data_IF_628080605606
#
_entry.id   IF_628080605606
#
_cell.length_a   1.000
_cell.length_b   1.000
_cell.length_c   1.000
_cell.angle_alpha   90.00
_cell.angle_beta   90.00
_cell.angle_gamma   90.00
#
_symmetry.space_group_name_H-M   'P 1'
#
loop_
_entity.id
_entity.type
_entity.pdbx_description
1 polymer ?
#
# COMPACT_ATOMS: atom_id res chain seq x y z
N UNK A 1 -12.91 -0.67 -9.49
CA UNK A 1 -11.42 -1.15 -9.00
C UNK A 1 -10.86 -1.42 -10.45
N UNK A 2 -9.41 -0.86 -10.70
CA UNK A 2 -8.72 -1.94 -11.35
C UNK A 2 -7.93 -2.61 -11.02
N UNK A 3 -7.99 -4.10 -11.64
CA UNK A 3 -7.09 -5.03 -11.13
C UNK A 3 -5.89 -5.23 -12.39
N UNK A 4 -4.76 -5.36 -11.62
CA UNK A 4 -3.08 -5.52 -12.33
C UNK A 4 -2.91 -6.64 -12.03
N UNK A 5 -2.40 -7.11 -12.76
CA UNK A 5 -1.38 -8.75 -12.93
C UNK A 5 0.13 -8.21 -12.70
N UNK A 6 0.75 -9.89 -12.71
CA UNK A 6 2.32 -9.73 -12.43
C UNK A 6 3.27 -8.38 -13.32
N UNK A 7 2.31 -8.47 -14.64
CA UNK A 7 3.39 -7.08 -15.49
C UNK A 7 3.15 -6.04 -15.34
N UNK A 8 2.35 -5.49 -14.48
CA UNK A 8 1.58 -4.65 -14.78
C UNK A 8 2.67 -3.30 -14.32
N UNK A 9 3.52 -3.16 -13.17
CA UNK A 9 4.24 -2.01 -12.69
C UNK A 9 5.58 -2.62 -12.67
N UNK A 10 6.32 -3.08 -12.59
CA UNK A 10 7.69 -3.69 -12.89
C UNK A 10 7.97 -5.01 -13.42
N UNK A 11 7.54 -4.78 -14.51
CA UNK A 11 7.15 -6.42 -15.04
C UNK A 11 8.76 -6.93 -15.24
N UNK A 12 8.90 -8.70 -15.10
CA UNK A 12 9.58 -9.42 -14.80
C UNK A 12 10.41 -9.02 -13.66
N UNK A 13 10.05 -8.25 -12.64
CA UNK A 13 11.23 -8.37 -11.06
C UNK A 13 10.74 -9.38 -10.55
N UNK A 14 11.51 -10.33 -9.91
CA UNK A 14 11.26 -10.75 -9.06
C UNK A 14 10.91 -10.18 -7.27
N UNK A 15 9.85 -10.00 -6.82
CA UNK A 15 9.60 -9.03 -5.61
C UNK A 15 9.85 -10.18 -4.76
N UNK A 16 10.41 -9.59 -3.16
CA UNK A 16 10.32 -10.59 -1.95
C UNK A 16 8.60 -10.72 -1.72
N UNK A 17 8.22 -11.78 -0.91
CA UNK A 17 7.06 -12.29 -0.68
C UNK A 17 7.29 -12.06 0.32
N UNK A 18 5.57 -11.44 0.79
CA UNK A 18 5.48 -11.34 2.47
C UNK A 18 5.51 -12.52 3.29
N UNK A 19 6.22 -11.72 4.79
CA UNK A 19 6.37 -13.04 5.29
C UNK A 19 5.51 -13.41 6.31
N UNK A 20 5.13 -14.87 6.87
CA UNK A 20 3.69 -15.36 7.08
C UNK A 20 3.76 -15.56 8.59
N UNK A 21 4.32 -13.83 9.68
CA UNK A 21 4.31 -14.04 10.76
C UNK A 21 3.74 -13.70 11.64
N UNK A 22 2.41 -13.27 11.26
CA UNK A 22 1.24 -13.62 11.55
C UNK A 22 0.68 -11.69 12.19
N UNK A 23 1.34 -11.11 12.45
CA UNK A 23 0.99 -9.82 12.81
C UNK A 23 0.25 -8.95 11.55
N UNK A 24 0.76 -9.01 10.12
CA UNK A 24 -0.06 -8.16 9.31
C UNK A 24 -0.37 -9.51 8.44
N UNK A 25 -0.88 -10.50 8.48
CA UNK A 25 -1.43 -11.19 8.05
C UNK A 25 -2.80 -11.47 7.05
N UNK A 26 -3.83 -10.55 8.45
CA UNK A 26 -5.23 -10.17 7.52
C UNK A 26 -5.09 -9.07 6.60
N UNK A 27 -3.78 -7.96 6.74
CA UNK A 27 -3.55 -7.22 5.89
C UNK A 27 -3.24 -7.61 4.53
N UNK A 28 -2.44 -8.71 4.07
CA UNK A 28 -2.35 -9.55 3.07
C UNK A 28 -3.56 -10.20 2.67
N UNK A 29 -4.03 -11.03 3.69
CA UNK A 29 -5.74 -11.61 3.23
C UNK A 29 -6.48 -10.97 2.69
N UNK A 30 -6.53 -9.66 3.26
CA UNK A 30 -7.68 -8.30 2.45
C UNK A 30 -7.06 -8.00 1.06
N UNK A 31 -5.70 -7.59 1.17
CA UNK A 31 -5.31 -7.49 -0.35
C UNK A 31 -5.83 -8.61 -1.39
N UNK A 32 -5.23 -9.47 -1.03
CA UNK A 32 -5.56 -11.24 -2.14
C UNK A 32 -7.26 -11.06 -2.38
N UNK A 33 -8.19 -10.55 -1.24
CA UNK A 33 -9.52 -10.54 -1.58
C UNK A 33 -9.93 -9.14 -2.21
N UNK A 34 -9.26 -8.13 -2.46
CA UNK A 34 -8.91 -7.03 -3.50
C UNK A 34 -9.70 -5.93 -2.05
N UNK A 35 -9.43 -5.99 -1.03
CA UNK A 35 -10.09 -5.35 -0.01
C UNK A 35 -8.63 -4.54 1.07
N UNK A 36 -8.95 -3.38 1.28
CA UNK A 36 -8.11 -2.80 1.93
C UNK A 36 -8.00 -2.87 3.57
N UNK A 37 -7.69 -3.25 4.30
CA UNK A 37 -7.89 -3.41 5.95
C UNK A 37 -6.92 -2.55 6.27
N UNK A 38 -6.94 -1.76 7.48
CA UNK A 38 -5.90 -1.49 8.23
C UNK A 38 -6.77 -1.76 9.69
N UNK A 39 -5.69 -1.50 10.63
CA UNK A 39 -6.10 -1.98 12.55
C UNK A 39 -6.91 -0.88 12.76
N UNK A 40 -7.85 -1.49 13.94
CA UNK A 40 -8.40 -0.48 14.50
C UNK A 40 -8.39 -0.96 16.29
N UNK A 41 -7.91 0.22 16.94
CA UNK A 41 -8.59 -0.09 18.41
C UNK A 41 -9.79 -0.15 18.56
N UNK A 42 -10.18 -1.89 19.54
CA UNK A 42 -11.61 -1.40 19.51
C UNK A 42 -12.17 -0.59 21.49
N UNK A 43 -10.80 -0.81 22.05
CA UNK A 43 -11.30 0.71 23.05
C UNK A 43 -11.46 2.56 22.65
N UNK A 44 -10.43 2.67 22.46
CA UNK A 44 -10.73 4.39 21.82
C UNK A 44 -10.71 4.15 20.11
N UNK A 45 -11.33 3.65 19.38
CA UNK A 45 -11.68 3.62 18.23
C UNK A 45 -10.87 4.20 16.95
N UNK A 46 -9.56 4.46 17.43
CA UNK A 46 -8.46 5.03 16.29
C UNK A 46 -7.98 3.98 15.36
N UNK A 47 -7.88 4.69 14.19
CA UNK A 47 -7.34 3.54 13.54
C UNK A 47 -5.45 3.75 13.43
N UNK A 48 -4.79 2.72 13.02
CA UNK A 48 -3.63 2.81 12.69
C UNK A 48 -2.78 1.88 11.85
N UNK A 49 -1.59 2.55 11.14
CA UNK A 49 -0.58 2.14 10.35
C UNK A 49 0.66 1.98 10.07
N UNK A 50 1.59 1.51 10.44
CA UNK A 50 1.86 0.21 10.16
C UNK A 50 1.43 -0.50 11.31
N UNK A 51 1.27 -2.09 11.28
CA UNK A 51 1.14 -2.93 12.20
C UNK A 51 1.20 -2.93 13.71
N UNK A 52 0.60 -3.20 14.48
CA UNK A 52 1.67 -3.32 16.12
C UNK A 52 0.61 -4.45 17.24
N UNK A 53 1.45 -4.57 18.00
CA UNK A 53 0.50 -5.53 18.47
C UNK A 53 0.04 -4.66 20.22
N UNK A 54 -0.13 -3.27 20.18
CA UNK A 54 -0.66 -2.32 20.84
C UNK A 54 -0.95 -1.05 20.43
N UNK A 55 -2.24 -0.75 20.73
CA UNK A 55 -2.97 0.82 20.50
C UNK A 55 -1.87 2.05 20.50
N UNK A 56 -0.97 2.26 19.35
CA UNK A 56 -0.47 3.63 19.63
C UNK A 56 -1.05 5.00 20.60
N UNK A 57 -2.06 4.97 20.74
CA UNK A 57 -2.94 5.75 21.40
C UNK A 57 -3.29 6.16 22.86
N UNK A 58 -4.23 4.24 23.05
CA UNK A 58 -4.14 4.19 24.29
C UNK A 58 -3.51 3.33 24.86
N UNK A 59 -2.62 2.54 24.18
CA UNK A 59 -1.79 1.21 24.48
C UNK A 59 -3.04 0.46 25.00
N UNK A 60 -4.20 -0.09 24.44
CA UNK A 60 -4.92 -0.85 24.71
C UNK A 60 -4.41 -2.56 23.44
N UNK A 61 -4.12 -3.38 23.71
CA UNK A 61 -3.81 -4.73 23.31
C UNK A 61 -5.21 -4.77 22.77
N UNK A 62 -6.51 -4.38 22.72
CA UNK A 62 -7.37 -4.67 21.75
C UNK A 62 -7.52 -4.57 20.66
N UNK A 63 -6.78 -4.54 19.19
CA UNK A 63 -6.98 -4.34 18.15
C UNK A 63 -8.05 -5.26 17.43
N UNK A 64 -8.65 -4.84 16.03
CA UNK A 64 -9.27 -5.43 14.65
C UNK A 64 -8.85 -5.12 13.83
N UNK A 65 -9.04 -5.56 12.37
CA UNK A 65 -8.75 -5.22 11.20
C UNK A 65 -10.16 -5.29 10.68
N UNK A 66 -10.04 -3.87 9.66
CA UNK A 66 -11.09 -3.64 9.59
C UNK A 66 -11.19 -2.65 8.19
N UNK A 67 -12.33 -3.52 7.35
CA UNK A 67 -11.86 -3.03 5.86
C UNK A 67 -12.60 -1.57 5.59
N UNK A 68 -11.31 -0.78 4.89
CA UNK A 68 -11.76 0.67 4.40
C UNK A 68 -11.70 1.15 3.13
N UNK A 69 -12.63 1.64 2.83
CA UNK A 69 -12.02 2.57 1.16
C UNK A 69 -10.95 2.59 0.37
N UNK A 70 -10.31 1.61 -0.27
CA UNK A 70 -9.27 2.13 -0.94
C UNK A 70 -9.38 3.71 -1.93
N UNK A 71 -9.05 4.29 -1.10
CA UNK A 71 -9.17 6.31 -1.75
C UNK A 71 -8.59 7.00 -0.94
N UNK A 72 -7.85 7.56 -1.27
CA UNK A 72 -6.76 8.78 -0.24
C UNK A 72 -6.42 9.63 -0.83
N UNK A 73 -5.51 10.60 -0.79
CA UNK A 73 -4.92 11.46 -1.27
C UNK A 73 -3.29 11.63 -1.06
N UNK A 74 -2.91 12.17 -2.26
CA UNK A 74 -0.89 12.19 -2.15
C UNK A 74 -0.65 12.92 -0.90
N UNK A 75 -0.59 12.49 -0.04
CA UNK A 75 0.47 13.01 0.92
C UNK A 75 2.02 13.45 0.68
N UNK A 76 2.66 12.74 0.06
CA UNK A 76 4.19 12.94 -0.39
C UNK A 76 4.68 12.09 -1.47
N UNK A 77 5.12 12.33 -2.25
CA UNK A 77 6.13 11.49 -3.02
C UNK A 77 7.44 11.80 -3.22
N UNK A 78 8.18 10.76 -4.35
CA UNK A 78 9.74 10.38 -4.94
C UNK A 78 9.57 9.86 -5.94
N UNK A 79 10.55 10.72 -6.62
CA UNK A 79 10.68 9.92 -8.19
C UNK A 79 12.39 9.21 -8.38
N UNK A 80 12.37 8.29 -7.81
CA UNK A 80 13.65 7.69 -7.71
C UNK A 80 14.63 8.01 -9.43
N UNK A 81 15.41 8.14 -9.66
CA UNK A 81 16.36 8.29 -11.27
C UNK A 81 16.95 7.38 -11.16
N UNK A 82 17.94 7.11 -9.87
CA UNK A 82 19.25 6.49 -9.32
C UNK A 82 18.65 5.35 -9.27
N UNK A 83 18.90 3.71 -10.14
CA UNK A 83 18.46 2.40 -9.38
C UNK A 83 19.06 2.64 -8.37
N UNK A 84 18.22 1.99 -7.30
CA UNK A 84 18.45 1.60 -5.58
C UNK A 84 18.65 0.37 -5.25
N UNK A 85 18.45 -0.67 -6.70
CA UNK A 85 19.03 -2.22 -6.37
C UNK A 85 19.61 -2.08 -8.09
N UNK A 86 20.43 -2.90 -8.05
CA UNK A 86 20.82 -3.95 -9.57
C UNK A 86 19.49 -4.55 -10.65
N UNK A 87 18.68 -4.74 -10.30
CA UNK A 87 17.76 -5.54 -10.88
C UNK A 87 16.90 -4.07 -11.53
N UNK A 88 16.72 -2.92 -11.07
CA UNK A 88 15.94 -1.88 -11.16
C UNK A 88 16.95 -1.03 -12.25
N UNK A 89 18.23 -1.04 -12.73
CA UNK A 89 19.39 -0.50 -13.08
C UNK A 89 18.66 -0.32 -14.82
N UNK A 90 17.96 -0.99 -15.26
CA UNK A 90 17.25 -0.79 -17.03
C UNK A 90 15.93 -0.24 -16.93
N UNK A 91 15.37 -0.11 -15.37
CA UNK A 91 13.94 0.19 -15.42
C UNK A 91 13.76 2.15 -15.90
N UNK A 92 14.61 2.73 -15.56
CA UNK A 92 14.25 3.84 -15.28
C UNK A 92 13.56 4.65 -13.97
N UNK A 93 13.00 5.86 -14.16
CA UNK A 93 12.17 5.99 -13.17
C UNK A 93 10.93 5.59 -13.04
N UNK A 94 10.98 5.44 -11.50
CA UNK A 94 9.14 5.25 -10.82
C UNK A 94 8.99 6.00 -9.91
N UNK A 95 7.58 6.43 -9.48
CA UNK A 95 7.09 7.06 -8.65
C UNK A 95 6.60 6.49 -7.21
N UNK A 96 7.16 6.48 -5.89
CA UNK A 96 6.74 6.39 -4.96
C UNK A 96 5.92 7.29 -4.14
N UNK A 97 4.73 7.05 -3.68
CA UNK A 97 3.71 7.89 -2.82
C UNK A 97 3.19 7.31 -1.77
N UNK A 98 3.78 8.41 -0.84
CA UNK A 98 2.29 8.03 0.89
C UNK A 98 1.66 8.74 0.39
N UNK A 99 0.26 8.05 0.41
CA UNK A 99 -1.19 8.23 0.44
C UNK A 99 -1.94 8.41 1.72
N UNK A 100 -2.49 9.36 2.71
CA UNK A 100 -3.36 9.31 3.25
C UNK A 100 -4.52 8.66 3.43
N UNK A 101 -5.09 8.60 4.25
CA UNK A 101 -6.63 7.66 4.32
C UNK A 101 -7.38 8.48 5.47
N UNK A 102 -7.99 9.47 5.22
CA UNK A 102 -8.93 10.20 5.37
C UNK A 102 -9.75 9.38 6.35
N UNK A 103 -10.30 8.68 6.21
CA UNK A 103 -11.60 7.36 6.64
C UNK A 103 -11.26 6.83 7.92
N UNK A 104 -9.68 6.71 7.63
CA UNK A 104 -8.96 5.80 8.76
C UNK A 104 -8.21 7.01 9.19
N UNK A 105 -8.85 7.70 9.62
CA UNK A 105 -7.74 8.44 11.20
C UNK A 105 -6.44 9.22 10.36
N UNK A 106 -6.28 9.45 9.09
CA UNK A 106 -5.55 9.85 7.98
C UNK A 106 -4.34 9.13 8.42
N UNK A 107 -3.90 7.40 8.31
CA UNK A 107 -3.26 7.00 8.20
C UNK A 107 -2.54 6.91 6.84
N UNK A 108 -1.48 6.67 6.68
CA UNK A 108 -0.64 6.61 5.52
C UNK A 108 0.12 5.45 5.20
N UNK A 109 0.06 4.98 3.85
CA UNK A 109 0.43 3.89 3.35
C UNK A 109 1.24 4.45 1.97
N UNK A 110 2.85 3.58 2.02
CA UNK A 110 3.42 3.56 0.67
C UNK A 110 3.19 3.08 -0.43
N UNK A 111 2.90 3.34 -1.29
CA UNK A 111 2.59 2.45 -3.04
C UNK A 111 3.62 3.40 -3.74
N UNK A 112 2.93 2.77 -5.04
CA UNK A 112 4.03 3.44 -6.43
C UNK A 112 2.62 4.09 -6.78
N UNK A 113 2.63 5.29 -7.40
CA UNK A 113 1.44 5.67 -7.73
C UNK A 113 1.83 5.11 -9.54
N UNK A 114 0.83 4.65 -10.06
CA UNK A 114 0.72 3.88 -12.01
C UNK A 114 0.47 5.00 -12.55
N UNK A 115 1.09 4.87 -13.88
CA UNK A 115 0.82 5.86 -15.26
C UNK A 115 2.20 5.92 -15.83
N UNK A 116 2.28 7.28 -16.49
CA UNK A 116 3.86 7.80 -16.72
C UNK A 116 4.42 7.95 -15.91
N UNK A 117 5.50 7.37 -15.80
CA UNK A 117 6.59 7.56 -14.78
C UNK A 117 6.98 8.88 -14.40
N UNK A 118 7.06 9.70 -15.59
CA UNK A 118 7.48 11.46 -15.90
C UNK A 118 6.34 12.07 -15.75
N UNK A 119 4.93 11.75 -14.83
CA UNK A 119 3.84 12.27 -14.94
C UNK A 119 4.03 13.38 -14.48
N UNK A 120 3.15 14.69 -14.20
CA UNK A 120 3.35 15.73 -13.02
C UNK A 120 2.40 15.27 -11.77
N UNK A 121 2.66 15.42 -10.21
CA UNK A 121 2.29 14.64 -9.37
C UNK A 121 2.09 15.93 -8.28
N UNK A 122 0.89 15.98 -7.60
CA UNK A 122 0.27 16.77 -7.34
C UNK A 122 0.05 16.73 -5.63
N UNK A 123 0.50 17.14 -4.63
CA UNK A 123 0.14 17.12 -3.22
C UNK A 123 -0.82 17.01 -3.11
N UNK A 124 -2.28 16.49 -2.45
CA UNK A 124 -3.61 16.29 -2.15
C UNK A 124 -4.40 16.01 -3.24
N UNK A 125 -3.72 15.67 -4.58
CA UNK A 125 -4.55 14.65 -5.74
C UNK A 125 -4.71 13.98 -4.95
N UNK A 126 -6.45 13.43 -5.32
CA UNK A 126 -7.23 12.12 -5.08
C UNK A 126 -6.55 11.30 -5.63
N UNK A 127 -6.36 9.42 -5.32
CA UNK A 127 -5.96 8.77 -5.79
C UNK A 127 -6.88 7.56 -5.37
N UNK A 128 -7.19 6.41 -6.26
CA UNK A 128 -7.47 5.13 -5.78
C UNK A 128 -6.79 4.20 -5.80
N UNK A 129 -6.92 3.21 -4.91
CA UNK A 129 -6.17 1.95 -4.84
C UNK A 129 -6.23 1.40 -5.92
N UNK A 130 -5.16 -0.02 -6.55
CA UNK A 130 -5.30 -1.01 -7.55
C UNK A 130 -4.75 -1.84 -6.70
N UNK A 131 -5.35 -3.34 -7.01
CA UNK A 131 -4.83 -4.48 -6.50
C UNK A 131 -4.01 -4.87 -7.40
N UNK A 132 -2.44 -4.98 -7.10
CA UNK A 132 -1.56 -5.61 -8.19
C UNK A 132 -1.26 -7.30 -7.71
N UNK A 133 -1.87 -8.52 -7.85
CA UNK A 133 -1.50 -9.82 -8.02
C UNK A 133 -0.51 -10.05 -8.14
N UNK A 134 0.65 -10.38 -7.62
CA UNK A 134 1.86 -11.27 -7.91
C UNK A 134 1.66 -13.05 -7.66
N UNK A 135 2.07 -13.38 -8.55
CA UNK A 135 3.15 -14.76 -8.27
C UNK A 135 3.81 -14.83 -7.11
N UNK A 136 3.79 -15.85 -6.08
CA UNK A 136 5.35 -16.13 -5.43
C UNK A 136 4.82 -16.99 -4.82
N UNK A 137 5.46 -17.89 -3.39
CA UNK A 137 5.29 -18.63 -2.73
C UNK A 137 5.25 -18.15 -0.90
N UNK A 138 4.09 -17.52 -0.36
CA UNK A 138 2.91 -17.51 -1.21
C UNK A 138 2.71 -16.81 -2.30
N UNK A 139 1.45 -16.78 -2.92
CA UNK A 139 0.87 -15.68 -3.44
C UNK A 139 0.53 -14.58 -3.12
N UNK A 140 0.59 -13.16 -3.44
CA UNK A 140 0.25 -12.18 -2.68
C UNK A 140 -0.24 -10.89 -3.46
N UNK A 141 -0.60 -9.80 -3.31
CA UNK A 141 -1.58 -8.36 -3.82
C UNK A 141 -1.15 -7.33 -3.04
N UNK A 142 -0.21 -6.63 -4.03
CA UNK A 142 0.06 -5.12 -3.42
C UNK A 142 -0.74 -4.51 -4.00
N UNK A 143 -1.02 -2.91 -3.34
CA UNK A 143 -2.04 -2.18 -2.87
C UNK A 143 -0.94 -1.11 -3.85
N UNK A 144 -1.39 -0.65 -5.03
CA UNK A 144 -0.66 0.57 -5.77
C UNK A 144 -1.74 1.67 -6.09
N UNK A 145 -1.70 2.47 -6.36
CA UNK A 145 -2.70 3.78 -7.00
C UNK A 145 -2.62 4.73 -7.80
N UNK A 146 -3.48 5.25 -8.10
CA UNK A 146 -3.61 5.97 -9.56
C UNK A 146 -4.46 6.96 -8.98
N UNK A 147 -3.96 8.40 -9.96
CA UNK A 147 -5.05 9.51 -9.72
C UNK A 147 -6.29 9.46 -10.43
N UNK A 148 -7.39 9.28 -9.71
CA UNK A 148 -8.44 9.60 -10.06
C UNK A 148 -8.85 11.18 -10.40
#
# INVERSE_FOLDING_TARGET
>A
MTRLTNDAHLPGLRQPAPANDGLDAPFWEGTRAHELRVQRCKKCGRHQWGPEWMCHACNSLELEWVAVDPTGQIYSWQRPHHPVHNALSDRGPYIIVLVELPQADNVRMVGNLLGDPLQEVEIGAPVSGVFEDREGDPDFTLVQWEVT
#
